data_IF_738146452894
#
_entry.id   IF_738146452894
#
_cell.length_a   1.000
_cell.length_b   1.000
_cell.length_c   1.000
_cell.angle_alpha   90.00
_cell.angle_beta   90.00
_cell.angle_gamma   90.00
#
_symmetry.space_group_name_H-M   'P 1'
#
loop_
_entity.id
_entity.type
_entity.pdbx_description
1 polymer ?
#
# COMPACT_ATOMS: atom_id res chain seq x y z
N UNK A 1 -4.43 8.35 5.85
CA UNK A 1 -5.48 7.43 5.11
C UNK A 1 -5.38 7.77 3.55
N UNK A 2 -5.50 7.05 2.85
CA UNK A 2 -5.33 7.05 1.38
C UNK A 2 -6.79 6.64 1.22
N UNK A 3 -7.34 7.39 -0.26
CA UNK A 3 -8.10 7.88 -1.14
C UNK A 3 -8.42 6.97 -2.01
N UNK A 4 -7.28 5.86 -2.40
CA UNK A 4 -7.37 4.77 -3.72
C UNK A 4 -7.89 3.83 -2.92
N UNK A 5 -8.37 2.96 -3.78
CA UNK A 5 -8.95 1.92 -3.79
C UNK A 5 -8.17 0.75 -3.09
N UNK A 6 -8.79 -0.23 -2.35
CA UNK A 6 -8.05 -1.26 -2.12
C UNK A 6 -7.39 -2.45 -2.43
N UNK A 7 -8.69 -2.74 -3.68
CA UNK A 7 -8.54 -3.66 -4.39
C UNK A 7 -8.78 -5.03 -3.76
N UNK A 8 -9.61 -5.53 -3.00
CA UNK A 8 -9.98 -6.10 -1.99
C UNK A 8 -9.75 -7.02 -2.15
N UNK A 9 -9.16 -8.98 -1.94
CA UNK A 9 -9.51 -10.06 -2.58
C UNK A 9 -11.35 -10.72 -1.86
N UNK A 10 -11.67 -9.77 -1.51
CA UNK A 10 -13.16 -10.24 -1.03
C UNK A 10 -13.84 -8.79 -1.32
N UNK A 11 -14.42 -8.44 -2.42
CA UNK A 11 -14.54 -6.92 -2.33
C UNK A 11 -15.94 -7.02 -2.50
N UNK A 12 -16.33 -6.33 -1.39
CA UNK A 12 -17.76 -6.15 -1.28
C UNK A 12 -18.84 -5.33 -1.65
N UNK A 13 -17.95 -4.14 -2.54
CA UNK A 13 -18.37 -3.26 -3.58
C UNK A 13 -18.98 -4.60 -5.07
N UNK A 14 -18.12 -5.58 -5.18
CA UNK A 14 -18.49 -6.16 -6.05
C UNK A 14 -19.51 -7.48 -5.28
N UNK A 15 -19.88 -7.72 -4.74
CA UNK A 15 -20.98 -8.88 -3.97
C UNK A 15 -22.49 -7.72 -4.23
N UNK A 16 -22.16 -6.53 -3.72
CA UNK A 16 -23.40 -5.48 -3.60
C UNK A 16 -24.06 -5.39 -5.29
N UNK A 17 -22.90 -5.57 -6.11
CA UNK A 17 -23.55 -4.87 -7.51
C UNK A 17 -24.55 -6.14 -7.89
N UNK A 18 -25.83 -5.45 -8.36
CA UNK A 18 -26.53 -6.96 -8.96
C UNK A 18 -26.77 -6.74 -10.33
N UNK A 19 -25.86 -5.92 -10.81
CA UNK A 19 -25.69 -6.38 -12.53
C UNK A 19 -24.68 -7.36 -12.71
N UNK A 20 -23.18 -7.70 -11.70
CA UNK A 20 -22.23 -8.07 -12.14
C UNK A 20 -21.01 -6.91 -12.78
N UNK A 21 -21.57 -6.01 -12.88
CA UNK A 21 -20.74 -5.15 -13.15
C UNK A 21 -19.10 -4.63 -12.90
N UNK A 22 -19.14 -5.24 -11.11
CA UNK A 22 -17.93 -5.43 -11.06
C UNK A 22 -16.84 -6.64 -11.09
N UNK A 23 -15.59 -6.67 -11.31
CA UNK A 23 -15.06 -7.83 -12.01
C UNK A 23 -13.65 -7.36 -10.83
N UNK A 24 -13.14 -8.82 -10.61
CA UNK A 24 -11.56 -9.15 -10.49
C UNK A 24 -10.76 -9.60 -11.37
N UNK A 25 -10.05 -9.04 -11.57
CA UNK A 25 -8.71 -9.61 -12.89
C UNK A 25 -7.90 -10.28 -12.38
N UNK A 26 -7.74 -11.46 -12.86
CA UNK A 26 -7.17 -12.58 -12.64
C UNK A 26 -5.71 -12.71 -12.72
N UNK A 27 -5.30 -11.81 -13.37
CA UNK A 27 -3.82 -11.85 -13.54
C UNK A 27 -3.24 -10.34 -12.26
N UNK A 28 -3.60 -9.72 -12.26
CA UNK A 28 -3.30 -8.71 -10.76
C UNK A 28 -3.89 -8.20 -9.91
N UNK A 29 -5.27 -9.25 -9.33
CA UNK A 29 -5.82 -8.79 -8.55
C UNK A 29 -6.61 -7.66 -8.35
N UNK A 30 -6.92 -6.66 -9.75
CA UNK A 30 -6.97 -5.67 -9.54
C UNK A 30 -9.10 -5.68 -9.96
N UNK A 31 -9.69 -5.05 -9.09
CA UNK A 31 -11.07 -4.84 -9.07
C UNK A 31 -11.44 -3.95 -10.09
N UNK A 32 -12.38 -3.81 -11.06
CA UNK A 32 -12.65 -2.88 -11.86
C UNK A 32 -14.32 -3.11 -11.59
N UNK A 33 -14.76 -1.85 -13.02
CA UNK A 33 -16.00 -1.70 -13.02
C UNK A 33 -16.12 -1.76 -14.48
N UNK A 34 -16.89 -2.53 -15.60
CA UNK A 34 -17.00 -2.77 -16.42
C UNK A 34 -18.45 -1.67 -16.96
N UNK A 35 -17.83 -0.58 -17.60
CA UNK A 35 -19.07 0.38 -17.93
C UNK A 35 -20.08 0.44 -18.55
N UNK A 36 -20.03 -0.70 -19.13
CA UNK A 36 -21.24 -1.21 -20.43
C UNK A 36 -22.16 -1.83 -19.67
N UNK A 37 -21.90 -2.32 -18.97
CA UNK A 37 -22.69 -3.67 -18.15
C UNK A 37 -23.55 -2.53 -16.48
N UNK A 38 -22.88 -1.87 -16.06
CA UNK A 38 -22.99 -0.51 -15.05
C UNK A 38 -24.51 -0.22 -15.61
N UNK A 39 -25.26 0.14 -14.38
CA UNK A 39 -26.55 1.00 -14.63
C UNK A 39 -26.98 1.78 -13.84
N UNK A 40 -26.42 1.96 -12.77
CA UNK A 40 -25.51 3.40 -11.60
C UNK A 40 -26.42 3.32 -10.87
N UNK A 41 -27.04 1.74 -10.41
CA UNK A 41 -27.84 1.10 -8.91
C UNK A 41 -27.19 1.63 -7.82
N UNK A 42 -25.56 2.22 -7.68
CA UNK A 42 -25.05 2.87 -6.66
C UNK A 42 -24.57 1.91 -5.63
N UNK A 43 -25.46 0.53 -5.60
CA UNK A 43 -24.99 -0.49 -4.49
C UNK A 43 -23.42 -0.56 -3.82
N UNK A 44 -23.23 -0.65 -5.34
CA UNK A 44 -21.21 -0.94 -4.82
C UNK A 44 -20.91 0.73 -4.16
N UNK A 45 -21.47 1.77 -3.94
CA UNK A 45 -21.19 3.31 -3.30
C UNK A 45 -21.17 2.30 -1.90
N UNK A 46 -22.59 2.24 -1.52
CA UNK A 46 -23.25 1.84 -0.20
C UNK A 46 -22.20 -0.01 0.66
N UNK A 47 -21.81 -0.94 -0.34
CA UNK A 47 -21.42 -1.92 -0.26
C UNK A 47 -19.67 -2.00 -0.11
N UNK A 48 -19.00 -0.51 -0.15
CA UNK A 48 -17.96 -0.56 -0.47
C UNK A 48 -18.14 -0.20 1.30
N UNK A 49 -17.16 -0.96 2.77
CA UNK A 49 -17.01 -0.01 3.88
C UNK A 49 -15.84 0.69 3.34
N UNK A 50 -14.85 0.84 2.75
CA UNK A 50 -13.94 2.12 2.83
C UNK A 50 -14.39 2.89 1.53
N UNK A 51 -15.57 2.86 1.36
CA UNK A 51 -15.93 4.42 0.57
C UNK A 51 -15.22 4.50 -0.84
N UNK A 52 -14.63 3.35 -1.45
CA UNK A 52 -13.51 4.19 -2.73
C UNK A 52 -14.54 3.46 -3.72
N UNK A 53 -15.87 3.35 -4.13
CA UNK A 53 -16.93 3.09 -5.08
C UNK A 53 -16.90 4.58 -5.23
N UNK A 54 -17.30 5.49 -6.46
CA UNK A 54 -18.29 6.86 -6.59
C UNK A 54 -19.07 6.29 -7.66
N UNK A 55 -19.95 7.31 -7.99
CA UNK A 55 -20.79 7.72 -8.41
C UNK A 55 -20.65 9.03 -9.43
N UNK A 56 -20.44 8.64 -10.92
CA UNK A 56 -20.38 9.94 -11.63
C UNK A 56 -21.77 10.46 -12.05
N UNK A 57 -22.34 11.07 -12.03
CA UNK A 57 -24.04 11.96 -12.45
C UNK A 57 -23.66 11.94 -14.00
N UNK A 58 -22.71 12.55 -14.27
CA UNK A 58 -22.83 12.80 -15.73
C UNK A 58 -22.72 11.64 -16.53
N UNK A 59 -22.08 10.88 -16.31
CA UNK A 59 -21.91 9.51 -17.13
C UNK A 59 -22.97 8.59 -16.48
N UNK A 60 -23.50 8.52 -15.49
CA UNK A 60 -24.78 8.03 -14.79
C UNK A 60 -24.10 6.45 -14.60
N UNK A 61 -22.91 6.18 -14.15
CA UNK A 61 -22.21 4.80 -14.08
C UNK A 61 -21.22 5.22 -12.37
N UNK A 62 -20.92 4.13 -12.28
CA UNK A 62 -20.20 4.08 -10.64
C UNK A 62 -18.55 3.66 -11.23
N UNK A 63 -17.79 4.96 -10.73
CA UNK A 63 -16.34 4.83 -11.21
C UNK A 63 -15.71 4.29 -9.59
N UNK A 64 -14.34 3.91 -9.76
CA UNK A 64 -13.28 3.38 -8.94
C UNK A 64 -11.98 3.65 -9.50
N UNK A 65 -11.25 3.95 -8.31
CA UNK A 65 -9.87 3.46 -8.95
C UNK A 65 -9.04 2.28 -9.74
N UNK A 66 -8.62 2.26 -10.84
CA UNK A 66 -8.32 1.45 -11.97
C UNK A 66 -6.92 0.49 -11.71
N UNK A 67 -6.15 0.74 -10.15
CA UNK A 67 -4.72 0.03 -9.68
C UNK A 67 -3.52 0.63 -11.04
N UNK A 68 -4.40 2.01 -11.85
CA UNK A 68 -3.21 2.21 -12.89
C UNK A 68 -2.52 0.59 -14.11
N UNK A 69 -3.72 -0.15 -14.17
CA UNK A 69 -3.29 -1.94 -14.30
C UNK A 69 -2.44 -2.16 -15.48
N UNK A 70 -2.85 -0.78 -16.61
CA UNK A 70 -1.94 -0.56 -17.64
C UNK A 70 0.08 -0.36 -17.46
N UNK A 71 -0.15 -0.02 -16.20
CA UNK A 71 1.28 0.37 -15.77
C UNK A 71 1.79 -0.96 -15.22
N UNK A 72 0.81 -1.67 -14.08
CA UNK A 72 1.27 -3.27 -14.24
C UNK A 72 1.38 -3.97 -14.87
N UNK A 73 0.70 -4.19 -15.92
CA UNK A 73 0.95 -4.92 -17.03
C UNK A 73 2.54 -4.89 -17.88
N UNK A 74 2.98 -3.69 -17.47
CA UNK A 74 4.24 -3.31 -18.13
C UNK A 74 5.23 -3.15 -17.04
N UNK A 75 5.70 -3.70 -15.88
CA UNK A 75 5.77 -4.15 -14.95
C UNK A 75 6.35 -2.48 -14.09
N UNK A 76 5.41 -1.76 -14.49
CA UNK A 76 5.39 -0.44 -13.57
C UNK A 76 4.74 0.09 -12.44
N UNK A 77 5.46 0.57 -11.68
CA UNK A 77 4.52 1.34 -10.13
C UNK A 77 3.10 2.18 -10.80
N UNK A 78 2.24 2.42 -9.89
CA UNK A 78 1.05 3.25 -10.38
C UNK A 78 1.23 4.41 -9.83
N UNK A 79 0.55 5.46 -10.53
CA UNK A 79 0.91 6.65 -10.80
C UNK A 79 0.61 7.69 -9.22
N UNK A 80 0.02 6.27 -8.32
CA UNK A 80 -0.13 7.38 -6.81
C UNK A 80 1.00 6.93 -5.73
N UNK A 81 2.13 5.88 -6.33
CA UNK A 81 3.16 5.25 -5.49
C UNK A 81 4.17 6.55 -6.18
N UNK A 82 4.22 6.57 -7.42
CA UNK A 82 5.74 7.03 -8.18
C UNK A 82 5.65 8.65 -7.87
N UNK A 83 4.04 9.34 -7.96
CA UNK A 83 4.43 10.60 -7.96
C UNK A 83 4.19 10.76 -6.15
N UNK A 84 4.25 9.69 -5.00
CA UNK A 84 4.39 10.01 -3.95
C UNK A 84 5.53 10.84 -3.73
N UNK A 85 5.33 12.61 -3.34
CA UNK A 85 6.61 13.36 -2.63
C UNK A 85 7.23 12.92 -1.71
N UNK A 86 6.45 11.93 -0.52
CA UNK A 86 7.22 11.42 0.71
C UNK A 86 8.36 10.19 0.11
N UNK A 87 8.18 9.72 -0.72
CA UNK A 87 8.38 8.97 -1.04
C UNK A 87 8.34 7.07 0.16
N UNK A 88 7.32 7.66 0.25
CA UNK A 88 6.78 6.41 1.75
C UNK A 88 5.92 5.62 1.27
N UNK A 89 5.85 5.08 -0.12
CA UNK A 89 4.78 4.52 -1.21
C UNK A 89 5.58 3.23 -1.64
N UNK A 90 5.08 1.98 -1.64
CA UNK A 90 5.82 0.88 -2.59
C UNK A 90 4.74 0.02 -2.80
N UNK A 91 4.90 -0.47 -4.18
CA UNK A 91 4.16 -1.42 -4.49
C UNK A 91 4.80 -2.74 -5.28
N UNK A 92 4.25 -3.96 -5.23
CA UNK A 92 4.79 -5.02 -5.48
C UNK A 92 3.43 -6.53 -5.58
N UNK A 93 3.78 -7.45 -5.45
CA UNK A 93 2.82 -8.83 -5.41
C UNK A 93 2.73 -9.02 -4.04
N UNK A 94 1.54 -9.96 -3.64
CA UNK A 94 1.56 -10.12 -2.41
C UNK A 94 0.77 -11.81 -2.54
N UNK A 95 1.80 -13.17 -2.01
CA UNK A 95 1.35 -14.14 -2.31
C UNK A 95 0.23 -14.31 -0.88
N UNK A 96 -0.80 -15.73 -0.73
CA UNK A 96 -0.86 -16.68 -0.03
C UNK A 96 0.35 -16.27 1.63
N UNK A 97 -0.58 -16.34 2.61
CA UNK A 97 0.84 -16.78 3.56
C UNK A 97 1.47 -17.57 4.00
N UNK A 98 0.95 -18.73 3.46
CA UNK A 98 1.55 -20.01 3.55
C UNK A 98 2.54 -20.37 2.12
N UNK A 99 2.95 -19.50 1.47
CA UNK A 99 3.35 -19.46 0.01
C UNK A 99 4.16 -18.01 -0.13
N UNK A 100 4.23 -17.05 0.93
CA UNK A 100 5.07 -16.18 1.15
C UNK A 100 6.63 -16.43 0.73
N UNK A 101 7.18 -15.52 -0.11
CA UNK A 101 8.08 -15.47 -0.24
C UNK A 101 9.11 -13.92 0.57
N UNK A 102 10.04 -14.23 1.31
CA UNK A 102 11.03 -13.73 2.28
C UNK A 102 11.47 -12.91 1.28
N UNK A 103 11.52 -12.69 0.26
CA UNK A 103 12.65 -12.30 -0.65
C UNK A 103 11.93 -11.13 -1.45
N UNK A 104 10.48 -11.49 -1.83
CA UNK A 104 9.40 -10.76 -1.74
C UNK A 104 9.30 -9.00 -0.96
N UNK A 105 9.04 -8.21 -1.64
CA UNK A 105 9.24 -6.76 -0.78
C UNK A 105 7.78 -6.91 0.07
N UNK A 106 6.82 -7.23 -0.37
CA UNK A 106 5.15 -7.20 0.17
C UNK A 106 4.94 -8.11 1.11
N UNK A 107 5.46 -9.39 0.38
CA UNK A 107 5.27 -10.55 1.35
C UNK A 107 6.19 -10.82 2.77
N UNK A 108 7.67 -9.80 2.89
CA UNK A 108 8.31 -9.98 3.82
C UNK A 108 7.53 -9.12 4.62
N UNK A 109 6.95 -7.67 4.28
CA UNK A 109 6.48 -6.60 5.02
C UNK A 109 5.50 -7.36 5.84
N UNK A 110 4.36 -8.01 5.13
CA UNK A 110 3.04 -8.44 5.84
C UNK A 110 2.88 -9.83 6.21
N UNK A 111 4.20 -10.70 5.45
CA UNK A 111 3.84 -12.27 6.46
C UNK A 111 4.93 -12.38 7.31
N UNK A 112 6.45 -12.15 6.64
CA UNK A 112 7.26 -12.35 7.50
C UNK A 112 7.69 -11.36 8.74
N UNK A 113 7.63 -9.95 8.45
CA UNK A 113 8.19 -9.08 9.48
C UNK A 113 6.60 -8.34 10.11
N UNK A 114 5.65 -8.44 9.56
CA UNK A 114 4.41 -8.38 10.03
C UNK A 114 4.61 -7.05 10.25
N UNK A 115 5.06 -6.21 10.36
CA UNK A 115 5.23 -4.88 10.46
C UNK A 115 3.97 -3.76 9.35
N UNK A 116 3.68 -4.32 7.93
CA UNK A 116 2.37 -3.94 7.57
C UNK A 116 1.17 -4.66 7.54
N UNK A 117 0.13 -3.81 7.95
CA UNK A 117 -1.05 -4.30 8.25
C UNK A 117 -2.42 -3.49 7.42
N UNK A 118 -3.34 -4.40 7.14
CA UNK A 118 -4.39 -4.22 6.40
C UNK A 118 -5.45 -2.76 7.19
N UNK A 119 -5.86 -2.23 6.41
CA UNK A 119 -6.94 -1.18 7.00
C UNK A 119 -8.11 -2.17 7.22
N UNK A 120 -8.80 -2.12 8.71
CA UNK A 120 -10.30 -2.40 9.32
C UNK A 120 -10.14 -3.78 8.83
N UNK A 121 -9.32 -4.70 9.19
CA UNK A 121 -9.37 -6.21 9.30
C UNK A 121 -10.75 -7.58 9.48
N UNK A 122 -11.25 -6.71 10.49
CA UNK A 122 -12.59 -6.94 11.18
C UNK A 122 -13.67 -7.09 9.92
N UNK A 123 -13.59 -6.33 8.52
CA UNK A 123 -14.75 -6.31 7.74
C UNK A 123 -14.70 -7.47 6.65
N UNK A 124 -13.38 -8.26 7.07
CA UNK A 124 -13.53 -9.51 6.06
C UNK A 124 -13.13 -9.02 4.74
N UNK A 125 -13.20 -8.27 4.09
CA UNK A 125 -12.65 -8.07 2.75
C UNK A 125 -11.32 -8.28 2.09
N UNK A 126 -10.53 -8.23 2.99
CA UNK A 126 -9.08 -8.40 3.25
C UNK A 126 -8.45 -7.53 2.14
N UNK A 127 -8.52 -6.09 2.09
CA UNK A 127 -7.81 -5.06 1.19
C UNK A 127 -6.28 -5.38 1.19
N UNK A 128 -5.85 -5.38 0.00
CA UNK A 128 -4.70 -5.18 -0.64
C UNK A 128 -3.67 -4.14 -1.04
N UNK A 129 -4.29 -3.39 0.28
CA UNK A 129 -3.48 -2.02 0.84
C UNK A 129 -3.41 -1.95 2.09
N UNK A 130 -1.92 -2.19 2.22
CA UNK A 130 -1.65 -2.06 3.87
C UNK A 130 -0.90 -0.86 4.18
N UNK A 131 -0.77 -0.78 5.47
CA UNK A 131 0.17 0.51 6.27
C UNK A 131 1.04 0.24 6.97
N UNK A 132 2.06 0.76 7.62
CA UNK A 132 2.93 0.34 8.83
C UNK A 132 2.91 1.18 9.59
N UNK A 133 2.12 1.16 10.26
CA UNK A 133 1.36 1.93 11.87
C UNK A 133 2.54 2.54 12.43
N UNK A 134 2.04 4.40 12.41
CA UNK A 134 2.96 5.16 12.81
C UNK A 134 2.78 5.18 14.05
N UNK A 135 4.11 5.42 14.62
CA UNK A 135 4.74 5.04 15.76
C UNK A 135 4.04 6.60 17.29
N UNK A 136 3.24 7.83 16.49
CA UNK A 136 3.61 9.07 16.56
C UNK A 136 1.91 8.80 17.69
N UNK A 137 1.58 7.88 16.73
CA UNK A 137 -0.21 8.05 16.63
C UNK A 137 -0.71 7.24 18.19
N UNK A 138 -1.94 7.54 18.46
CA UNK A 138 -2.10 6.94 19.94
C UNK A 138 -2.62 5.10 19.52
N UNK A 139 -2.23 4.55 20.18
CA UNK A 139 -2.21 2.83 20.35
C UNK A 139 -3.81 1.92 20.04
N UNK A 140 -4.67 2.93 20.61
CA UNK A 140 -5.49 2.53 20.99
C UNK A 140 -6.99 2.75 20.06
N UNK A 141 -6.42 4.20 18.83
CA UNK A 141 -6.91 4.45 17.71
C UNK A 141 -6.11 3.80 16.85
N UNK A 142 -4.59 3.31 16.58
CA UNK A 142 -4.28 2.35 15.45
C UNK A 142 -4.76 1.17 15.41
N UNK A 143 -4.77 0.36 17.39
CA UNK A 143 -5.28 -0.94 17.17
C UNK A 143 -7.16 -0.77 16.89
N UNK A 144 -8.08 -0.23 16.31
CA UNK A 144 -9.11 -0.01 16.04
C UNK A 144 -8.92 -0.09 14.05
N UNK A 145 -7.74 0.83 13.54
CA UNK A 145 -8.07 0.91 12.48
C UNK A 145 -7.43 -0.47 11.63
N UNK A 146 -5.86 -1.23 12.39
CA UNK A 146 -5.27 -2.27 12.21
C UNK A 146 -5.00 -3.61 12.40
N UNK A 147 -6.36 -3.57 14.19
CA UNK A 147 -6.39 -4.93 14.15
C UNK A 147 -5.43 -5.34 15.40
N UNK A 148 -5.33 -6.53 16.04
CA UNK A 148 -4.09 -6.95 16.79
C UNK A 148 -2.86 -6.67 15.96
N UNK A 149 -1.95 -6.88 16.64
CA UNK A 149 -0.37 -6.79 16.53
C UNK A 149 0.01 -5.69 16.11
N UNK A 150 -0.54 -4.35 15.83
CA UNK A 150 0.13 -3.07 15.94
C UNK A 150 1.43 -2.99 16.79
N UNK A 151 1.08 -3.13 18.11
CA UNK A 151 2.19 -3.27 18.90
C UNK A 151 3.65 -3.97 18.32
N UNK A 152 3.48 -4.98 17.99
CA UNK A 152 4.34 -5.85 17.47
C UNK A 152 5.10 -5.32 16.26
N UNK A 153 4.22 -5.14 15.43
CA UNK A 153 4.61 -4.06 14.20
C UNK A 153 5.72 -3.39 14.22
N UNK A 154 4.69 -2.05 15.63
CA UNK A 154 5.77 -0.84 15.91
C UNK A 154 6.81 -1.52 16.51
N UNK A 155 7.22 -1.69 17.14
CA UNK A 155 8.51 -2.56 18.07
C UNK A 155 9.57 -2.74 16.94
N UNK A 156 8.80 -4.11 15.90
CA UNK A 156 9.74 -4.43 15.05
C UNK A 156 10.38 -3.59 14.16
N UNK A 157 9.55 -2.38 13.84
CA UNK A 157 10.09 -1.04 12.44
C UNK A 157 11.03 -0.46 13.41
N UNK A 158 10.63 -0.14 14.79
CA UNK A 158 11.71 1.10 15.55
C UNK A 158 12.90 0.21 15.32
N UNK A 159 13.54 -0.97 15.56
CA UNK A 159 14.43 -1.75 15.77
C UNK A 159 14.52 -2.51 14.16
N UNK A 160 14.81 -1.95 13.28
CA UNK A 160 15.08 -2.74 12.04
C UNK A 160 16.05 -3.66 12.21
N UNK A 161 16.20 -5.03 11.91
CA UNK A 161 17.45 -5.45 11.26
C UNK A 161 17.79 -4.94 9.87
N UNK A 162 18.98 -5.44 9.42
CA UNK A 162 19.35 -4.96 8.14
C UNK A 162 18.47 -5.14 6.97
N UNK A 163 17.97 -6.51 7.39
CA UNK A 163 17.06 -6.70 5.68
C UNK A 163 16.34 -5.77 5.75
N UNK A 164 15.41 -5.47 7.14
CA UNK A 164 14.01 -5.08 6.99
C UNK A 164 14.58 -3.65 6.30
N UNK A 165 15.91 -2.74 7.23
CA UNK A 165 16.28 -1.12 6.81
C UNK A 165 16.55 -1.34 5.89
N UNK A 166 16.94 -2.30 5.18
CA UNK A 166 17.73 -2.28 3.32
C UNK A 166 15.94 -1.64 2.69
N UNK A 167 15.15 -2.72 3.11
CA UNK A 167 13.66 -2.81 2.33
C UNK A 167 13.22 -1.31 2.53
N UNK A 168 13.16 -0.77 3.73
CA UNK A 168 13.04 0.45 4.13
C UNK A 168 12.85 1.64 3.14
N UNK A 169 14.63 1.36 2.54
CA UNK A 169 15.63 2.35 1.83
C UNK A 169 15.06 2.19 0.45
N UNK A 170 14.49 1.02 -0.08
CA UNK A 170 13.64 1.06 -1.77
C UNK A 170 12.60 1.60 -1.89
N UNK A 171 11.45 2.06 -0.67
CA UNK A 171 11.01 2.95 -1.02
C UNK A 171 10.60 4.16 -1.98
N UNK A 172 9.89 4.27 -2.76
CA UNK A 172 9.37 5.40 -3.58
C UNK A 172 11.05 6.01 -4.51
N UNK A 173 11.67 5.16 -4.72
CA UNK A 173 13.16 4.73 -5.24
C UNK A 173 13.70 4.36 -6.51
N UNK A 174 12.47 3.87 -7.38
CA UNK A 174 12.47 3.44 -8.58
C UNK A 174 10.77 3.40 -9.36
N UNK A 175 10.36 3.53 -10.27
CA UNK A 175 8.95 3.23 -11.06
C UNK A 175 8.78 2.11 -11.04
N UNK A 176 9.76 1.03 -11.31
CA UNK A 176 9.98 -0.47 -11.83
C UNK A 176 8.80 -0.64 -10.25
N UNK A 177 7.80 -2.08 -10.65
CA UNK A 177 8.24 -2.87 -9.41
C UNK A 177 8.97 -3.37 -8.80
N UNK A 178 9.33 -3.63 -7.73
CA UNK A 178 10.88 -4.40 -7.61
C UNK A 178 9.68 -6.19 -6.64
N UNK A 179 9.96 -6.71 -7.16
CA UNK A 179 9.73 -8.07 -7.34
C UNK A 179 10.47 -9.33 -5.93
N UNK A 180 11.76 -8.80 -6.37
CA UNK A 180 12.70 -9.17 -5.00
C UNK A 180 13.39 -8.50 -4.47
N UNK A 181 13.97 -8.93 -3.58
CA UNK A 181 15.16 -7.59 -2.71
C UNK A 181 16.30 -8.64 -2.32
N UNK A 182 17.28 -8.05 -2.22
CA UNK A 182 18.36 -8.57 -1.09
C UNK A 182 19.17 -7.45 -0.37
N UNK A 183 19.66 -8.16 0.38
CA UNK A 183 20.80 -6.82 1.50
C UNK A 183 21.74 -8.18 1.65
N UNK A 184 23.18 -7.20 1.19
CA UNK A 184 24.33 -7.58 0.93
C UNK A 184 25.53 -6.64 1.50
N UNK A 185 25.93 -6.78 2.56
CA UNK A 185 26.98 -5.72 3.01
C UNK A 185 26.68 -4.39 3.15
N UNK A 186 25.29 -4.36 3.59
CA UNK A 186 24.82 -2.61 4.06
C UNK A 186 24.52 -2.51 2.71
N UNK A 187 23.96 -2.72 1.55
CA UNK A 187 23.45 -2.53 0.24
C UNK A 187 21.72 -3.31 -0.09
N UNK A 188 20.97 -2.53 -0.21
CA UNK A 188 19.89 -3.07 -0.91
C UNK A 188 19.79 -3.00 -2.47
N UNK A 189 19.45 -4.25 -2.45
CA UNK A 189 19.35 -4.47 -4.24
C UNK A 189 18.24 -4.91 -4.55
N UNK A 190 17.44 -4.28 -5.46
CA UNK A 190 15.92 -4.81 -5.93
C UNK A 190 16.12 -5.21 -7.50
N UNK A 191 14.82 -6.47 -7.82
CA UNK A 191 15.21 -6.94 -8.88
C UNK A 191 13.61 -6.85 -9.45
N UNK A 192 13.48 -6.64 -10.82
CA UNK A 192 12.12 -6.91 -11.73
C UNK A 192 11.73 -8.37 -12.01
N UNK A 193 10.65 -8.65 -11.98
CA UNK A 193 10.34 -10.14 -12.90
C UNK A 193 11.23 -11.06 -13.26
N UNK A 194 12.10 -9.86 -14.32
CA UNK A 194 12.70 -10.94 -15.01
C UNK A 194 14.68 -11.23 -14.22
N UNK A 195 14.31 -10.83 -13.38
CA UNK A 195 15.41 -11.33 -12.42
C UNK A 195 16.69 -10.13 -12.56
N UNK A 196 16.50 -9.20 -13.02
CA UNK A 196 17.89 -7.92 -13.77
C UNK A 196 17.78 -7.11 -12.51
N UNK A 197 18.64 -6.70 -11.87
CA UNK A 197 19.28 -5.70 -11.46
C UNK A 197 18.80 -4.44 -11.84
N UNK A 198 17.63 -3.89 -10.65
CA UNK A 198 17.21 -2.08 -11.34
C UNK A 198 17.49 -1.54 -10.70
N UNK A 199 17.52 -1.52 -8.73
CA UNK A 199 18.29 -0.64 -8.30
C UNK A 199 19.22 -1.10 -7.44
N UNK A 200 20.54 -0.89 -6.69
CA UNK A 200 21.22 -0.79 -5.84
C UNK A 200 21.94 0.72 -5.19
N UNK A 201 21.21 0.27 -3.61
CA UNK A 201 21.31 1.29 -2.68
C UNK A 201 21.72 1.24 -1.52
N UNK A 202 22.99 1.69 -1.52
CA UNK A 202 23.90 1.50 0.26
C UNK A 202 22.90 2.22 1.08
N UNK A 203 23.34 2.11 2.59
CA UNK A 203 22.52 2.36 3.71
C UNK A 203 23.84 2.79 4.64
N UNK A 204 25.16 2.96 4.20
CA UNK A 204 26.23 3.58 4.95
C UNK A 204 25.97 4.88 5.69
N UNK A 205 25.28 5.33 5.20
CA UNK A 205 24.91 7.21 5.40
C UNK A 205 24.59 6.93 6.54
N UNK A 206 25.01 7.49 8.00
CA UNK A 206 24.34 7.88 9.04
C UNK A 206 23.05 8.45 8.69
N UNK A 207 21.77 8.07 9.19
CA UNK A 207 20.56 8.52 9.16
C UNK A 207 20.65 10.24 9.52
N UNK A 208 20.42 11.28 8.48
CA UNK A 208 20.83 12.46 9.01
C UNK A 208 19.65 12.28 9.55
N UNK A 209 19.77 12.88 11.36
CA UNK A 209 18.30 12.86 12.22
C UNK A 209 19.04 14.52 11.92
N UNK A 210 18.53 15.16 11.29
CA UNK A 210 17.59 16.38 11.39
C UNK A 210 17.64 16.88 12.80
N UNK A 211 18.05 17.82 13.15
CA UNK A 211 17.86 18.44 14.37
C UNK A 211 16.60 18.89 14.65
N UNK A 212 16.18 18.98 15.62
CA UNK A 212 14.53 19.39 15.95
C UNK A 212 14.28 20.31 15.84
N UNK A 213 13.66 20.68 14.95
CA UNK A 213 12.82 22.19 14.25
C UNK A 213 12.95 22.76 15.69
N UNK A 214 13.25 23.73 15.67
CA UNK A 214 13.16 24.51 16.97
C UNK A 214 11.44 24.34 16.79
N UNK A 215 11.01 24.11 18.48
CA UNK A 215 9.89 24.27 18.68
C UNK A 215 9.15 25.48 18.56
N UNK A 216 9.75 26.83 19.07
CA UNK A 216 9.45 27.84 19.08
C UNK A 216 9.31 28.41 17.55
N UNK A 217 9.73 28.01 16.37
CA UNK A 217 9.58 28.59 15.53
C UNK A 217 8.59 27.53 14.24
N UNK A 218 8.80 26.44 14.99
CA UNK A 218 7.39 26.00 14.21
C UNK A 218 6.20 26.57 14.88
N UNK A 219 5.86 26.72 16.55
CA UNK A 219 4.69 27.38 16.53
C UNK A 219 4.80 28.51 16.33
N UNK A 220 5.45 29.55 15.85
CA UNK A 220 5.14 30.89 15.01
C UNK A 220 5.10 30.75 13.84
N UNK A 221 5.16 29.99 12.92
CA UNK A 221 4.88 29.38 11.76
C UNK A 221 3.43 28.60 11.29
N UNK A 222 2.77 28.71 12.68
CA UNK A 222 1.30 28.05 12.63
C UNK A 222 0.36 28.94 13.00
N UNK A 223 0.76 29.96 13.55
CA UNK A 223 0.10 30.86 14.13
C UNK A 223 0.14 32.34 13.18
N UNK A 224 0.73 32.08 12.76
CA UNK A 224 0.50 33.54 11.72
C UNK A 224 -0.51 33.40 10.67
N UNK A 225 -1.46 34.15 10.57
CA UNK A 225 -2.40 34.47 9.95
C UNK A 225 -1.84 34.31 8.49
#
# INVERSE_FOLDING_TARGET
LQRTCNHCTYPGCLAACPRKAIYKRPEDGVVLVDQERCRGYRECVQGCPYKKAMYRPTSKVSEKCIGCYPRIESGQSSRCVVGCVGKIRMQGWISPPDQADPDSPIDYMVHVAKIAKPLYPQFGTEPNLYYIPPRWAPRDFLKQLFGPGVDEAIDTYQKPDDKLFGLLRLFGTTEDIIEKFEVRDRTAIAFDGAGREILRMPFDEPLIVRDRIDTQFAIQRFNEP
#
